data_IF_794614286043
#
_entry.id   IF_794614286043
#
_cell.length_a   1.000
_cell.length_b   1.000
_cell.length_c   1.000
_cell.angle_alpha   90.00
_cell.angle_beta   90.00
_cell.angle_gamma   90.00
#
_symmetry.space_group_name_H-M   'P 1'
#
loop_
_entity.id
_entity.type
_entity.pdbx_description
1 polymer ?
#
# COMPACT_ATOMS: atom_id res chain seq x y z
N UNK A 1 -2.56 -0.42 -4.45
CA UNK A 1 -1.27 -1.10 -4.16
C UNK A 1 -1.30 -1.91 -5.83
N UNK A 2 -0.42 -1.98 -6.69
CA UNK A 2 0.17 -2.66 -7.72
C UNK A 2 0.33 -4.42 -7.40
N UNK A 3 -0.46 -5.45 -7.61
CA UNK A 3 -0.35 -6.68 -7.43
C UNK A 3 0.37 -7.50 -7.89
N UNK A 4 0.65 -6.66 -9.57
CA UNK A 4 1.64 -7.89 -10.62
C UNK A 4 2.87 -6.74 -9.67
N UNK A 5 3.35 -6.09 -9.49
CA UNK A 5 4.86 -5.75 -9.11
C UNK A 5 5.50 -6.53 -8.05
N UNK A 6 4.45 -7.04 -7.15
CA UNK A 6 4.70 -7.74 -5.52
C UNK A 6 4.41 -9.50 -5.88
N UNK A 7 5.42 -10.09 -5.18
CA UNK A 7 4.98 -11.55 -4.93
C UNK A 7 4.02 -11.86 -4.41
N UNK A 8 3.18 -12.90 -4.25
CA UNK A 8 2.24 -12.54 -2.91
C UNK A 8 2.44 -13.25 -1.86
N UNK A 9 3.72 -13.65 -2.15
CA UNK A 9 4.84 -14.32 -0.78
C UNK A 9 5.08 -12.99 0.17
N UNK A 10 5.54 -12.36 -0.97
CA UNK A 10 6.21 -11.20 -0.03
C UNK A 10 4.74 -9.86 0.70
N UNK A 11 3.93 -10.01 0.02
CA UNK A 11 2.69 -8.92 0.34
C UNK A 11 1.90 -9.63 1.23
N UNK A 12 1.81 -10.92 1.35
CA UNK A 12 1.15 -11.67 2.07
C UNK A 12 1.70 -11.06 3.82
N UNK A 13 2.67 -11.00 4.59
CA UNK A 13 2.73 -10.60 5.78
C UNK A 13 2.07 -9.12 5.90
N UNK A 14 2.47 -8.46 5.14
CA UNK A 14 2.05 -7.00 5.29
C UNK A 14 0.49 -6.94 5.22
N UNK A 15 -0.17 -7.59 4.27
CA UNK A 15 -1.59 -7.60 4.45
C UNK A 15 -2.04 -8.33 6.01
N UNK A 16 -1.12 -9.37 6.00
CA UNK A 16 -1.64 -9.84 7.52
C UNK A 16 -1.98 -8.91 9.00
N UNK A 17 -0.98 -8.24 8.34
CA UNK A 17 -0.55 -7.01 9.35
C UNK A 17 -1.66 -6.13 9.42
N UNK A 18 -2.05 -5.53 7.92
CA UNK A 18 -3.01 -4.63 7.82
C UNK A 18 -4.36 -5.57 8.32
N UNK A 19 -4.58 -6.34 8.12
CA UNK A 19 -6.18 -6.82 8.50
C UNK A 19 -6.06 -7.18 10.10
N UNK A 20 -4.95 -7.17 10.92
CA UNK A 20 -5.16 -7.05 12.55
C UNK A 20 -5.04 -5.36 13.08
N UNK A 21 -4.78 -4.55 12.44
CA UNK A 21 -4.62 -3.34 12.87
C UNK A 21 -5.42 -2.41 13.12
N UNK A 22 -6.59 -2.79 12.03
CA UNK A 22 -7.80 -2.12 11.81
C UNK A 22 -9.52 -2.48 10.79
N UNK A 23 -10.19 -2.76 11.71
CA UNK A 23 -11.38 -2.83 10.09
C UNK A 23 -11.61 -1.23 9.53
N UNK A 24 -10.63 -0.19 9.59
CA UNK A 24 -10.64 1.02 9.30
C UNK A 24 -9.83 1.75 8.07
N UNK A 25 -8.81 0.33 7.45
CA UNK A 25 -7.99 0.27 6.73
C UNK A 25 -8.81 0.49 5.02
N UNK A 26 -8.99 0.93 4.17
CA UNK A 26 -9.38 0.63 2.68
C UNK A 26 -8.49 0.33 2.10
N UNK A 27 -8.01 -0.91 1.90
CA UNK A 27 -7.18 -1.09 1.02
C UNK A 27 -7.36 -1.41 -0.31
N UNK A 28 -7.18 -0.87 -1.58
CA UNK A 28 -7.24 -0.52 -2.71
C UNK A 28 -5.73 -1.41 -3.53
N UNK A 29 -6.29 -2.24 -4.59
CA UNK A 29 -4.91 -3.22 -5.42
C UNK A 29 -5.79 -3.09 -6.30
N UNK A 30 -4.75 -3.16 -7.56
CA UNK A 30 -4.62 -3.37 -8.93
C UNK A 30 -4.16 -4.78 -9.65
N UNK A 31 -4.66 -5.35 -10.38
CA UNK A 31 -3.90 -6.51 -10.99
C UNK A 31 -4.04 -7.56 -11.64
N UNK A 32 -3.34 -8.15 -12.32
CA UNK A 32 -4.26 -9.25 -12.94
C UNK A 32 -4.71 -9.85 -12.64
N UNK A 33 -5.99 -10.62 -13.16
CA UNK A 33 -6.96 -11.35 -11.99
C UNK A 33 -6.09 -12.67 -11.21
N UNK A 34 -5.07 -13.25 -12.37
CA UNK A 34 -4.54 -14.50 -11.71
C UNK A 34 -4.25 -14.32 -10.71
N UNK A 35 -3.25 -12.99 -10.28
CA UNK A 35 -2.55 -12.32 -9.67
C UNK A 35 -3.15 -12.05 -8.71
N UNK A 36 -4.27 -11.38 -8.38
CA UNK A 36 -5.19 -10.69 -7.77
C UNK A 36 -5.45 -12.34 -6.97
N UNK A 37 -5.97 -13.21 -7.38
CA UNK A 37 -6.50 -14.57 -6.81
C UNK A 37 -5.90 -15.01 -6.07
N UNK A 38 -4.55 -15.17 -6.69
CA UNK A 38 -3.20 -15.16 -5.57
C UNK A 38 -2.86 -14.87 -4.11
N UNK A 39 -3.86 -13.99 -3.95
CA UNK A 39 -3.33 -13.10 -2.53
C UNK A 39 -4.60 -13.47 -1.91
N UNK A 40 -4.51 -13.60 -0.73
CA UNK A 40 -5.34 -13.63 0.66
C UNK A 40 -5.71 -12.48 1.13
N UNK A 41 -6.49 -11.66 0.36
CA UNK A 41 -7.03 -10.09 0.85
C UNK A 41 -7.87 -10.18 2.38
N UNK A 42 -7.48 -9.05 3.24
CA UNK A 42 -8.40 -8.40 4.14
C UNK A 42 -9.76 -7.83 3.87
N UNK A 43 -10.86 -8.37 4.43
CA UNK A 43 -11.98 -8.10 4.27
C UNK A 43 -12.09 -6.84 4.06
N UNK A 44 -12.92 -6.19 3.03
CA UNK A 44 -13.10 -5.17 2.77
C UNK A 44 -12.16 -4.14 1.55
N UNK A 45 -11.40 -5.00 1.00
CA UNK A 45 -10.27 -4.73 -0.02
C UNK A 45 -10.67 -4.35 -1.13
N UNK A 46 -10.49 -3.59 -2.03
CA UNK A 46 -11.25 -3.40 -3.18
C UNK A 46 -10.35 -3.75 -4.60
N UNK A 47 -10.94 -4.69 -5.13
CA UNK A 47 -10.00 -5.16 -5.80
C UNK A 47 -10.08 -4.76 -7.34
N UNK A 48 -9.22 -4.00 -8.03
CA UNK A 48 -9.41 -3.56 -9.34
C UNK A 48 -8.60 -4.20 -10.69
N UNK A 49 -9.50 -5.23 -11.06
CA UNK A 49 -8.99 -6.17 -11.87
C UNK A 49 -8.51 -5.53 -13.50
N UNK A 50 -7.13 -5.41 -13.72
CA UNK A 50 -6.82 -5.14 -15.31
C UNK A 50 -6.23 -5.80 -16.52
N UNK A 51 -6.70 -6.17 -17.68
CA UNK A 51 -5.64 -6.77 -18.80
C UNK A 51 -4.23 -5.60 -18.92
N UNK A 52 -3.40 -5.82 -19.48
CA UNK A 52 -2.25 -5.05 -19.68
C UNK A 52 -1.41 -4.45 -18.08
N UNK A 53 -0.26 -4.27 -18.33
CA UNK A 53 0.96 -3.76 -17.65
C UNK A 53 0.72 -2.15 -17.39
N UNK A 54 0.08 -1.33 -17.96
CA UNK A 54 -0.06 -0.08 -18.13
C UNK A 54 -1.61 0.50 -17.51
N UNK A 55 -2.42 -0.26 -16.93
CA UNK A 55 -3.56 -0.08 -16.19
C UNK A 55 -4.06 0.05 -14.91
N UNK A 56 -2.77 -0.56 -14.20
CA UNK A 56 -2.81 -0.83 -12.66
C UNK A 56 -2.31 0.78 -12.67
N UNK A 57 -1.59 2.06 -13.15
CA UNK A 57 -1.28 2.82 -11.98
C UNK A 57 -2.14 3.85 -12.84
N UNK A 58 -3.09 3.87 -13.42
CA UNK A 58 -3.98 4.77 -14.06
C UNK A 58 -5.01 4.33 -12.97
N UNK A 59 -5.97 3.07 -13.11
CA UNK A 59 -6.58 2.70 -11.93
C UNK A 59 -6.59 2.86 -10.38
N UNK A 60 -5.48 2.83 -9.89
CA UNK A 60 -5.18 3.05 -8.58
C UNK A 60 -5.06 4.49 -8.11
N UNK A 61 -4.50 5.42 -9.19
CA UNK A 61 -4.53 7.22 -9.37
C UNK A 61 -6.50 7.37 -9.39
N UNK A 62 -6.62 7.08 -10.39
CA UNK A 62 -8.81 6.76 -9.69
C UNK A 62 -9.25 6.63 -9.09
N UNK A 63 -9.01 5.69 -8.45
CA UNK A 63 -9.29 5.08 -7.01
C UNK A 63 -8.65 6.02 -5.97
N UNK A 64 -7.87 6.61 -5.86
CA UNK A 64 -7.08 7.30 -4.80
C UNK A 64 -7.97 8.97 -4.69
N UNK A 65 -8.34 9.06 -3.77
CA UNK A 65 -8.78 10.14 -3.17
C UNK A 65 -8.02 10.86 -2.34
N UNK A 66 -7.78 12.37 -2.55
CA UNK A 66 -6.83 12.95 -1.94
C UNK A 66 -7.61 13.41 -0.99
N UNK A 67 -6.98 12.90 0.03
CA UNK A 67 -7.64 13.11 2.18
C UNK A 67 -6.39 13.40 3.20
N UNK A 68 -6.41 14.21 3.99
CA UNK A 68 -4.98 14.09 4.93
C UNK A 68 -5.38 13.02 5.76
N UNK A 69 -5.81 11.73 5.66
CA UNK A 69 -5.66 10.80 6.20
C UNK A 69 -4.42 10.00 5.90
N UNK A 70 -3.48 8.75 6.30
CA UNK A 70 -2.56 8.31 6.33
C UNK A 70 -2.49 7.39 5.50
N UNK A 71 -1.41 7.66 4.10
CA UNK A 71 -1.59 6.73 3.03
C UNK A 71 -0.54 5.77 3.18
N UNK A 72 -0.84 4.70 2.28
CA UNK A 72 -0.10 3.23 2.12
C UNK A 72 0.06 3.01 1.15
N UNK A 73 1.62 3.22 0.21
CA UNK A 73 1.64 2.86 -0.93
C UNK A 73 2.66 1.62 -1.03
N UNK A 74 1.84 0.76 -1.80
CA UNK A 74 2.39 -0.62 -2.25
C UNK A 74 2.55 -1.10 -2.86
N UNK A 75 4.39 -0.14 -3.50
CA UNK A 75 4.43 -0.01 -4.63
C UNK A 75 5.89 0.64 -4.98
N UNK A 76 6.61 0.33 -5.82
CA UNK A 76 8.38 0.84 -6.26
C UNK A 76 8.14 1.94 -7.41
N UNK A 77 7.23 2.13 -7.91
CA UNK A 77 7.13 2.86 -8.90
C UNK A 77 7.36 4.49 -9.02
N UNK A 78 8.36 5.03 -9.69
CA UNK A 78 7.76 6.50 -9.56
C UNK A 78 7.28 7.57 -10.52
N UNK A 79 6.28 6.81 -10.73
CA UNK A 79 5.18 7.44 -11.39
C UNK A 79 3.86 7.75 -10.51
N UNK A 80 4.25 7.37 -9.24
CA UNK A 80 3.29 7.46 -8.19
C UNK A 80 4.13 8.51 -7.23
N UNK A 81 4.90 9.04 -7.66
CA UNK A 81 5.96 9.98 -6.64
C UNK A 81 5.27 11.23 -6.45
N UNK A 82 4.50 12.20 -7.66
CA UNK A 82 3.92 12.99 -7.87
C UNK A 82 2.68 13.35 -7.07
N UNK A 83 1.56 11.71 -6.95
CA UNK A 83 0.86 11.32 -5.91
C UNK A 83 1.11 11.66 -4.29
N UNK A 84 2.23 10.91 -4.31
CA UNK A 84 2.97 11.35 -2.72
C UNK A 84 3.40 12.22 -2.57
N UNK A 85 4.00 13.32 -3.47
CA UNK A 85 4.54 14.42 -3.24
C UNK A 85 3.37 15.22 -2.71
N UNK A 86 2.06 15.46 -3.46
CA UNK A 86 0.94 15.81 -3.15
C UNK A 86 -0.15 15.24 -2.00
N UNK A 87 0.40 13.80 -1.87
CA UNK A 87 -0.81 13.96 -0.64
C UNK A 87 -0.71 14.67 0.85
N UNK A 88 -1.60 14.96 1.60
CA UNK A 88 -1.11 16.63 2.35
C UNK A 88 -1.14 15.47 3.98
N UNK A 89 -1.19 14.53 3.44
CA UNK A 89 -1.56 12.96 4.96
C UNK A 89 -0.31 12.62 5.21
N UNK A 90 0.38 11.73 6.01
CA UNK A 90 1.65 10.98 6.19
C UNK A 90 1.72 9.84 4.72
N UNK A 91 2.88 9.33 4.23
CA UNK A 91 2.95 8.62 3.45
C UNK A 91 3.99 7.66 3.61
N UNK A 92 3.57 6.08 3.72
CA UNK A 92 4.14 4.77 4.05
C UNK A 92 4.76 4.40 2.07
N UNK A 93 5.65 3.88 2.10
CA UNK A 93 5.74 3.24 0.43
C UNK A 93 6.56 2.36 1.36
N UNK A 94 5.93 0.71 0.99
CA UNK A 94 6.21 -0.11 1.00
C UNK A 94 6.74 -1.21 -0.34
N UNK A 95 8.45 -0.84 0.05
CA UNK A 95 9.07 -1.39 -1.42
C UNK A 95 10.20 -2.16 -1.27
N UNK A 96 10.89 -3.02 -1.74
CA UNK A 96 12.30 -3.62 -1.74
C UNK A 96 13.07 -2.78 -2.94
N UNK A 97 12.60 -1.79 -3.73
CA UNK A 97 12.91 -1.63 -5.03
C UNK A 97 12.43 0.03 -5.11
N UNK A 98 11.99 0.92 -4.25
CA UNK A 98 11.73 2.23 -4.68
C UNK A 98 12.60 3.08 -5.80
N UNK A 99 11.81 3.74 -6.77
CA UNK A 99 12.31 4.59 -7.43
C UNK A 99 13.32 5.78 -6.21
N UNK A 100 14.02 6.77 -6.61
CA UNK A 100 14.88 7.53 -6.30
C UNK A 100 13.84 8.98 -5.43
N UNK A 101 12.42 8.93 -6.42
CA UNK A 101 11.87 10.03 -6.07
C UNK A 101 10.68 9.68 -4.97
N UNK A 102 10.40 8.95 -5.04
CA UNK A 102 9.73 7.91 -4.04
C UNK A 102 10.34 7.83 -2.28
N UNK A 103 12.26 7.54 -2.46
CA UNK A 103 12.80 8.17 -0.90
C UNK A 103 12.81 9.16 -0.74
N UNK A 104 12.49 10.48 -1.58
CA UNK A 104 12.81 11.84 -1.76
C UNK A 104 11.54 12.31 -0.37
N UNK A 105 10.31 11.60 -0.54
CA UNK A 105 9.16 12.54 -0.42
C UNK A 105 8.06 11.37 0.78
N UNK A 106 8.58 10.31 1.12
CA UNK A 106 8.07 8.91 1.69
C UNK A 106 9.12 8.60 2.84
N UNK A 107 8.41 7.93 3.82
CA UNK A 107 8.83 6.92 4.92
C UNK A 107 9.00 5.68 3.59
N UNK A 108 10.15 5.16 4.12
CA UNK A 108 10.08 3.72 2.83
C UNK A 108 10.65 2.99 3.91
N UNK A 109 9.75 1.29 3.62
CA UNK A 109 9.98 0.10 4.45
C UNK A 109 10.65 -0.98 3.67
N UNK A 110 11.17 -1.55 3.55
CA UNK A 110 11.45 -2.72 2.54
C UNK A 110 11.26 -4.18 3.92
N UNK A 111 9.72 -5.02 3.80
CA UNK A 111 9.56 -6.19 4.55
C UNK A 111 10.44 -7.21 4.36
N UNK A 112 11.03 -6.95 3.20
CA UNK A 112 11.86 -8.45 3.33
C UNK A 112 13.09 -8.44 3.80
N UNK A 113 13.79 -7.06 3.84
CA UNK A 113 14.81 -7.39 4.48
C UNK A 113 14.61 -6.82 6.26
N UNK A 114 13.55 -5.39 6.32
CA UNK A 114 13.34 -4.98 7.43
C UNK A 114 12.38 -5.90 8.63
N UNK A 115 11.28 -7.10 7.78
CA UNK A 115 10.02 -7.28 8.49
C UNK A 115 9.15 -5.90 8.54
N UNK A 116 7.80 -6.65 9.65
CA UNK A 116 6.91 -5.92 9.29
C UNK A 116 6.69 -4.84 10.38
N UNK A 117 7.67 -4.85 11.46
CA UNK A 117 7.80 -4.06 12.75
C UNK A 117 8.32 -2.71 12.18
N UNK A 118 8.73 -2.21 11.50
CA UNK A 118 8.60 -0.75 11.05
C UNK A 118 7.05 -0.44 10.70
N UNK A 119 6.66 -1.37 9.82
CA UNK A 119 5.33 -1.38 9.40
C UNK A 119 4.22 -0.55 10.65
N UNK A 120 4.09 -1.44 11.47
CA UNK A 120 3.28 -1.41 12.84
C UNK A 120 3.67 -0.24 13.60
N UNK A 121 5.23 0.80 13.48
CA UNK A 121 5.34 1.38 14.27
C UNK A 121 4.70 2.62 13.69
N UNK A 122 5.08 2.21 12.10
CA UNK A 122 4.33 3.48 11.51
C UNK A 122 3.13 4.02 11.67
N UNK A 123 2.55 2.79 11.32
CA UNK A 123 0.48 2.37 11.66
C UNK A 123 0.03 3.24 13.17
N UNK A 124 0.97 2.69 13.98
CA UNK A 124 0.60 3.65 15.15
C UNK A 124 0.73 5.16 15.44
N UNK A 125 2.52 5.43 14.97
CA UNK A 125 2.50 6.74 14.79
C UNK A 125 1.46 8.06 13.90
N UNK A 126 0.79 7.20 13.21
CA UNK A 126 -0.28 7.42 12.04
C UNK A 126 -1.81 7.58 12.79
N UNK A 127 -1.60 7.14 13.81
CA UNK A 127 -3.39 6.87 14.08
C UNK A 127 -4.06 6.02 13.80
N UNK A 128 -3.46 5.37 12.83
CA UNK A 128 -4.28 4.00 12.27
C UNK A 128 -4.23 2.81 13.43
N UNK A 129 -3.50 2.73 14.32
CA UNK A 129 -3.32 1.46 15.31
C UNK A 129 -3.91 1.75 16.78
N UNK A 130 -4.43 2.68 16.68
CA UNK A 130 -5.28 3.54 17.80
C UNK A 130 -6.69 3.50 18.35
N UNK A 131 -7.47 2.81 17.64
CA UNK A 131 -8.62 2.06 17.88
C UNK A 131 -8.92 1.22 19.18
N UNK A 132 -9.21 1.56 20.29
CA UNK A 132 -9.69 0.85 21.68
C UNK A 132 -9.71 1.49 22.98
N UNK A 133 -10.49 2.19 22.79
CA UNK A 133 -10.84 2.84 24.37
C UNK A 133 -12.42 3.31 24.35
N UNK A 134 -13.03 2.88 24.03
CA UNK A 134 -14.54 2.35 24.56
C UNK A 134 -15.21 1.57 25.00
#
# INVERSE_FOLDING_TARGET
MDADNVTARRLQPVLSLLGTVTDDVQLTASGRPHTLAAVSWPTGSVLLPHEGWQRADVALADAYRPDDEALILISGDGDFALLVDRHPGAVLVVSGAPSGRLRDTATIVDPATEGVEPIRRWLAASGIAGGTDH
#
